data_IF_623913623024
#
_entry.id   IF_623913623024
#
_cell.length_a   1.000
_cell.length_b   1.000
_cell.length_c   1.000
_cell.angle_alpha   90.00
_cell.angle_beta   90.00
_cell.angle_gamma   90.00
#
_symmetry.space_group_name_H-M   'P 1'
#
loop_
_entity.id
_entity.type
_entity.pdbx_description
1 polymer ?
#
# COMPACT_ATOMS: atom_id res chain seq x y z
N UNK A 1 -2.28 -11.80 -6.50
CA UNK A 1 -1.91 -10.64 -6.36
C UNK A 1 -2.33 -9.36 -6.30
N UNK A 2 -1.59 -8.28 -6.06
CA UNK A 2 -2.29 -7.22 -5.52
C UNK A 2 -3.41 -6.86 -7.10
N UNK A 3 -4.76 -6.02 -6.55
CA UNK A 3 -5.33 -5.46 -7.95
C UNK A 3 -5.00 -4.28 -8.48
N UNK A 4 -4.84 -4.44 -9.70
CA UNK A 4 -4.19 -3.31 -10.65
C UNK A 4 -5.87 -2.51 -11.05
N UNK A 5 -5.28 -0.94 -10.27
CA UNK A 5 -6.65 -0.19 -10.95
C UNK A 5 -6.18 0.92 -11.41
N UNK A 6 -7.30 1.63 -12.03
CA UNK A 6 -7.41 2.84 -12.90
C UNK A 6 -7.93 3.97 -11.93
N UNK A 7 -7.64 5.08 -12.07
CA UNK A 7 -7.63 6.12 -11.10
C UNK A 7 -9.18 5.82 -10.38
N UNK A 8 -10.01 5.73 -11.36
CA UNK A 8 -11.89 5.92 -11.19
C UNK A 8 -12.09 4.77 -10.36
N UNK A 9 -10.98 3.70 -10.01
CA UNK A 9 -11.32 2.44 -9.49
C UNK A 9 -10.33 2.67 -8.04
N UNK A 10 -9.67 3.33 -8.51
CA UNK A 10 -8.75 3.80 -7.02
C UNK A 10 -9.27 5.28 -6.09
N UNK A 11 -9.73 5.49 -6.66
CA UNK A 11 -10.95 6.56 -6.34
C UNK A 11 -12.10 6.24 -5.47
N UNK A 12 -12.91 4.76 -5.78
CA UNK A 12 -13.66 4.06 -5.13
C UNK A 12 -13.74 3.42 -3.88
N UNK A 13 -12.54 3.41 -3.65
CA UNK A 13 -11.79 2.44 -2.23
C UNK A 13 -12.08 3.47 -1.10
N UNK A 14 -11.98 2.89 -0.02
CA UNK A 14 -12.17 3.23 1.33
C UNK A 14 -11.33 4.65 1.85
N UNK A 15 -11.06 5.23 1.94
CA UNK A 15 -10.85 6.63 2.20
C UNK A 15 -9.30 6.10 3.42
N UNK A 16 -8.69 6.82 2.97
CA UNK A 16 -7.11 6.02 3.48
C UNK A 16 -6.19 5.14 2.95
N UNK A 17 -6.86 4.49 2.03
CA UNK A 17 -6.62 3.62 0.88
C UNK A 17 -4.42 3.85 0.80
N UNK A 18 -4.14 3.80 0.59
CA UNK A 18 -2.83 4.17 0.15
C UNK A 18 -2.30 3.13 -1.31
N UNK A 19 -1.46 3.61 -2.42
CA UNK A 19 -1.24 2.91 -3.51
C UNK A 19 0.33 3.47 -4.18
N UNK A 20 0.84 2.16 -4.33
CA UNK A 20 1.78 2.16 -5.23
C UNK A 20 1.23 2.83 -6.78
N UNK A 21 1.69 3.79 -7.58
CA UNK A 21 1.76 4.28 -8.62
C UNK A 21 2.53 4.24 -9.48
N UNK A 22 1.94 3.46 -10.78
CA UNK A 22 2.97 3.65 -11.75
C UNK A 22 2.64 4.09 -13.31
N UNK A 23 3.31 4.60 -13.59
CA UNK A 23 3.38 5.40 -15.21
C UNK A 23 4.13 4.99 -16.12
N UNK A 24 4.26 4.93 -17.29
CA UNK A 24 4.61 4.49 -18.44
C UNK A 24 6.05 3.35 -17.75
N UNK A 25 5.48 2.74 -16.94
CA UNK A 25 6.22 1.30 -16.42
C UNK A 25 7.27 1.47 -15.37
N UNK A 26 7.46 3.08 -15.12
CA UNK A 26 8.27 3.32 -13.51
C UNK A 26 7.27 3.63 -12.72
N UNK A 27 7.65 3.34 -11.36
CA UNK A 27 7.03 3.52 -10.24
C UNK A 27 7.22 5.36 -9.85
N UNK A 28 6.27 6.39 -9.57
CA UNK A 28 6.29 7.18 -9.27
C UNK A 28 6.59 7.55 -7.72
N UNK A 29 7.64 7.60 -7.16
CA UNK A 29 8.59 8.15 -5.75
C UNK A 29 7.71 9.22 -5.01
N UNK A 30 7.71 8.68 -4.06
CA UNK A 30 7.08 9.32 -2.60
C UNK A 30 7.43 11.01 -2.95
N UNK A 31 8.40 10.86 -3.07
CA UNK A 31 9.56 12.43 -3.40
C UNK A 31 9.22 12.78 -4.78
N UNK A 32 8.38 12.16 -5.37
CA UNK A 32 8.22 12.29 -6.75
C UNK A 32 6.93 13.78 -6.27
N UNK A 33 8.02 15.09 -5.60
CA UNK A 33 6.82 16.67 -5.67
C UNK A 33 6.18 16.10 -6.63
N UNK A 34 4.62 16.29 -6.88
CA UNK A 34 3.69 16.96 -7.74
C UNK A 34 3.96 18.30 -7.83
N UNK A 35 5.00 18.75 -8.32
CA UNK A 35 5.03 19.95 -8.34
C UNK A 35 4.48 20.59 -9.96
N UNK A 36 3.36 21.33 -8.94
CA UNK A 36 3.04 22.48 -9.80
C UNK A 36 4.23 23.38 -10.20
N UNK A 37 4.30 23.74 -11.47
CA UNK A 37 5.67 23.42 -12.30
C UNK A 37 6.96 23.13 -12.35
N UNK A 38 7.35 24.19 -11.37
CA UNK A 38 8.97 25.19 -11.23
C UNK A 38 9.49 26.04 -12.18
N UNK A 39 8.86 26.82 -12.62
CA UNK A 39 9.18 28.48 -13.39
C UNK A 39 10.15 28.72 -13.73
N UNK A 40 10.67 29.21 -15.35
CA UNK A 40 12.31 29.08 -15.86
C UNK A 40 11.65 30.86 -17.04
N UNK A 41 13.15 31.44 -17.13
CA UNK A 41 12.53 32.36 -17.78
C UNK A 41 14.08 32.41 -18.96
N UNK A 42 14.49 32.17 -19.75
CA UNK A 42 15.37 32.34 -20.69
C UNK A 42 15.16 34.10 -21.54
N UNK A 43 16.40 34.26 -22.22
CA UNK A 43 16.19 35.43 -22.57
C UNK A 43 15.76 35.68 -23.82
N UNK A 44 15.18 34.47 -24.55
CA UNK A 44 14.07 34.59 -25.42
C UNK A 44 13.10 34.11 -25.77
N UNK A 45 12.52 33.61 -24.49
CA UNK A 45 11.25 33.16 -24.52
C UNK A 45 10.55 32.87 -23.39
N UNK A 46 9.62 33.21 -23.29
CA UNK A 46 8.54 32.92 -21.89
C UNK A 46 8.00 31.93 -21.74
N UNK A 47 8.72 30.78 -21.09
CA UNK A 47 7.78 29.66 -21.29
C UNK A 47 7.39 29.71 -19.58
N UNK A 48 5.84 28.59 -19.45
CA UNK A 48 5.14 28.68 -18.61
C UNK A 48 5.89 27.14 -17.60
N UNK A 49 5.97 27.21 -16.35
CA UNK A 49 7.01 26.46 -15.79
C UNK A 49 6.39 27.20 -14.05
N UNK A 50 5.89 26.63 -13.42
CA UNK A 50 5.16 27.28 -11.75
C UNK A 50 5.95 27.33 -10.15
N UNK A 51 6.98 28.15 -10.07
CA UNK A 51 7.32 28.20 -8.80
C UNK A 51 6.52 28.52 -7.41
N UNK A 52 5.41 27.33 -7.15
CA UNK A 52 4.48 27.25 -6.03
C UNK A 52 3.84 28.59 -6.23
N UNK A 53 2.20 28.09 -5.50
CA UNK A 53 1.33 29.19 -4.74
C UNK A 53 0.67 30.04 -5.32
N UNK A 54 -0.07 30.90 -4.53
CA UNK A 54 -1.78 29.87 -4.52
C UNK A 54 -2.74 31.09 -4.82
N UNK A 55 -3.93 31.15 -5.71
CA UNK A 55 -5.21 31.61 -5.58
C UNK A 55 -6.05 31.38 -6.69
N UNK A 56 -5.92 30.78 -7.50
CA UNK A 56 -6.37 30.26 -8.61
C UNK A 56 -6.75 28.74 -8.32
N UNK A 57 -7.90 28.38 -7.58
CA UNK A 57 -7.74 26.44 -7.38
C UNK A 57 -8.47 25.91 -8.95
N UNK A 58 -7.97 26.00 -10.09
CA UNK A 58 -8.26 25.36 -10.87
C UNK A 58 -7.48 24.34 -11.31
N UNK A 59 -8.41 23.27 -11.12
CA UNK A 59 -8.31 21.55 -10.74
C UNK A 59 -7.39 21.58 -12.05
N UNK A 60 -6.48 21.18 -12.55
CA UNK A 60 -5.37 20.85 -13.31
C UNK A 60 -5.90 19.31 -13.06
N UNK A 61 -6.74 18.37 -14.12
CA UNK A 61 -6.49 17.21 -14.12
C UNK A 61 -5.04 17.02 -14.42
N UNK A 62 -4.51 15.94 -13.61
CA UNK A 62 -3.34 15.37 -13.93
C UNK A 62 -3.54 14.06 -15.07
N UNK A 63 -3.97 14.28 -15.96
CA UNK A 63 -3.48 13.60 -17.51
C UNK A 63 -3.30 12.51 -17.09
N UNK A 64 -1.96 12.28 -16.96
CA UNK A 64 -0.79 11.22 -16.71
C UNK A 64 -1.37 10.09 -15.53
N UNK A 65 -1.73 10.57 -14.15
CA UNK A 65 -2.54 9.70 -13.62
C UNK A 65 -3.82 9.11 -14.43
N UNK A 66 -4.52 10.25 -15.25
CA UNK A 66 -5.39 8.78 -16.28
C UNK A 66 -5.25 7.33 -16.93
N UNK A 67 -3.85 7.69 -16.84
CA UNK A 67 -3.16 6.35 -17.99
C UNK A 67 -2.37 5.49 -16.62
N UNK A 68 -2.27 6.14 -15.04
CA UNK A 68 -1.52 5.79 -13.73
C UNK A 68 -2.10 4.52 -13.95
N UNK A 69 -1.62 3.38 -13.66
CA UNK A 69 -1.89 2.29 -12.63
C UNK A 69 -2.00 2.52 -11.00
N UNK A 70 -2.57 2.24 -10.54
CA UNK A 70 -3.23 1.90 -9.15
C UNK A 70 -3.10 1.12 -8.47
N UNK A 71 -1.97 0.12 -7.39
CA UNK A 71 -1.68 -0.90 -7.16
C UNK A 71 -2.10 -0.42 -5.44
N UNK A 72 -2.73 -0.95 -4.95
CA UNK A 72 -3.06 -0.79 -3.36
C UNK A 72 -2.13 -1.26 -2.41
N UNK A 73 -1.68 -1.02 -1.75
CA UNK A 73 -1.13 -0.97 -0.58
C UNK A 73 -1.78 -1.57 0.86
N UNK A 74 -1.72 -3.02 0.83
CA UNK A 74 -2.35 -3.22 1.77
C UNK A 74 -1.78 -3.23 3.64
N UNK A 75 -2.55 -2.32 3.94
CA UNK A 75 -2.78 -1.47 5.27
C UNK A 75 -2.71 -2.80 6.30
N UNK A 76 -1.72 -3.19 7.29
CA UNK A 76 -1.97 -3.78 8.56
C UNK A 76 -3.19 -3.76 9.32
N UNK A 77 -4.13 -4.69 9.60
CA UNK A 77 -4.80 -5.57 10.50
C UNK A 77 -4.63 -5.73 11.65
N UNK A 78 -5.73 -5.49 12.58
CA UNK A 78 -5.78 -6.37 14.18
C UNK A 78 -5.76 -7.89 14.49
N UNK A 79 -4.81 -8.70 15.10
CA UNK A 79 -5.14 -9.38 15.09
C UNK A 79 -6.59 -10.10 15.90
N UNK A 80 -7.23 -9.42 16.41
CA UNK A 80 -8.64 -9.51 16.55
C UNK A 80 -9.69 -9.69 15.10
N UNK A 81 -9.08 -8.96 13.69
CA UNK A 81 -10.06 -8.80 12.62
C UNK A 81 -8.95 -10.49 11.57
N UNK A 82 -7.63 -10.88 12.02
CA UNK A 82 -7.07 -11.73 12.01
C UNK A 82 -8.29 -13.18 12.89
N UNK A 83 -8.60 -13.00 13.68
CA UNK A 83 -8.99 -14.49 13.99
C UNK A 83 -10.67 -14.19 13.40
N UNK A 84 -11.25 -12.99 12.82
CA UNK A 84 -12.41 -13.48 12.58
C UNK A 84 -12.13 -13.56 10.97
N UNK A 85 -11.22 -14.17 10.45
CA UNK A 85 -11.41 -14.23 9.15
C UNK A 85 -10.79 -15.63 8.63
N UNK A 86 -11.47 -16.37 7.70
CA UNK A 86 -11.40 -17.92 7.12
C UNK A 86 -10.07 -18.06 6.13
N UNK A 87 -9.69 -16.90 5.82
CA UNK A 87 -8.52 -16.83 4.72
C UNK A 87 -6.92 -16.35 5.31
N UNK A 88 -6.06 -17.28 4.60
CA UNK A 88 -4.60 -17.42 4.77
C UNK A 88 -3.84 -15.74 5.10
N UNK A 89 -3.36 -15.29 6.26
CA UNK A 89 -2.78 -14.61 6.84
C UNK A 89 -1.27 -14.35 6.71
N UNK A 90 -0.88 -13.53 6.84
CA UNK A 90 1.13 -13.34 6.86
C UNK A 90 1.12 -12.15 8.30
N UNK A 91 2.17 -12.08 9.11
CA UNK A 91 2.74 -11.18 10.00
C UNK A 91 4.19 -10.94 9.75
N UNK A 92 4.48 -9.25 9.86
CA UNK A 92 5.80 -9.04 10.44
C UNK A 92 5.51 -8.03 11.59
N UNK A 93 6.32 -8.87 12.67
CA UNK A 93 7.12 -8.03 14.03
C UNK A 93 8.62 -7.70 13.95
N UNK A 94 8.65 -6.54 14.33
CA UNK A 94 9.80 -5.96 14.79
C UNK A 94 10.89 -6.63 15.51
N UNK A 95 11.87 -7.13 15.27
CA UNK A 95 12.91 -7.44 16.43
C UNK A 95 12.83 -9.37 16.38
N UNK A 96 11.91 -9.49 15.57
CA UNK A 96 11.68 -11.04 15.26
C UNK A 96 11.24 -11.38 13.77
N UNK A 97 11.16 -12.43 13.47
CA UNK A 97 11.67 -13.25 12.37
C UNK A 97 10.21 -12.97 11.23
N UNK A 98 10.14 -12.49 9.85
CA UNK A 98 9.12 -12.12 9.40
C UNK A 98 8.40 -13.44 8.85
N UNK A 99 7.11 -14.00 8.87
CA UNK A 99 6.28 -14.67 8.27
C UNK A 99 5.99 -13.97 6.84
N UNK A 100 6.92 -14.53 5.71
CA UNK A 100 6.58 -13.29 4.33
C UNK A 100 5.68 -13.95 3.41
N UNK A 101 5.25 -15.51 3.49
CA UNK A 101 4.14 -16.03 2.77
C UNK A 101 2.82 -16.04 3.81
N UNK A 102 1.48 -16.21 2.81
CA UNK A 102 0.11 -16.23 3.36
C UNK A 102 -0.03 -18.06 4.03
N UNK A 103 -0.62 -18.06 5.10
CA UNK A 103 -0.81 -19.06 5.98
C UNK A 103 -1.74 -19.04 6.93
N UNK A 104 -2.13 -20.36 7.02
CA UNK A 104 -3.57 -20.11 8.32
C UNK A 104 -3.00 -19.95 9.30
N UNK A 105 -4.06 -19.53 10.33
CA UNK A 105 -3.63 -19.04 11.43
C UNK A 105 -2.29 -19.79 12.37
N UNK A 106 -3.29 -21.08 12.69
CA UNK A 106 -2.40 -21.82 13.31
C UNK A 106 -0.71 -22.02 12.95
N UNK A 107 -0.77 -22.44 11.34
CA UNK A 107 0.81 -22.83 11.45
C UNK A 107 1.78 -21.59 11.31
N UNK A 108 1.20 -20.04 11.56
CA UNK A 108 2.11 -18.78 11.99
C UNK A 108 1.95 -19.14 13.14
N UNK A 109 0.75 -19.48 14.53
CA UNK A 109 0.97 -19.19 15.54
C UNK A 109 2.34 -20.43 15.83
N UNK A 110 2.44 -21.19 15.59
CA UNK A 110 3.10 -23.09 15.59
C UNK A 110 4.37 -22.13 15.25
N UNK A 111 4.65 -21.49 13.89
CA UNK A 111 5.96 -20.90 13.55
C UNK A 111 6.53 -20.08 14.71
N UNK A 112 5.48 -18.85 14.90
CA UNK A 112 6.15 -18.68 16.26
C UNK A 112 6.53 -19.28 17.45
N UNK A 113 5.97 -20.30 18.36
CA UNK A 113 6.59 -21.29 19.13
C UNK A 113 7.72 -22.10 18.95
N UNK A 114 7.41 -22.41 17.50
CA UNK A 114 8.97 -23.55 17.28
C UNK A 114 10.14 -22.79 16.37
N UNK A 115 10.15 -21.04 16.36
CA UNK A 115 11.33 -20.29 16.58
C UNK A 115 11.73 -19.34 17.68
N UNK A 116 10.96 -19.57 18.33
CA UNK A 116 10.90 -18.46 20.02
C UNK A 116 11.14 -19.55 21.29
N UNK A 117 12.58 -20.74 21.47
CA UNK A 117 12.11 -21.79 22.67
C UNK A 117 12.59 -20.90 23.91
N UNK A 118 11.91 -20.97 24.50
CA UNK A 118 12.25 -20.64 25.75
C UNK A 118 12.03 -19.00 26.16
N UNK A 119 10.62 -18.49 25.06
CA UNK A 119 10.33 -17.32 25.13
C UNK A 119 9.23 -17.30 24.25
N UNK A 120 8.40 -18.09 23.90
CA UNK A 120 7.29 -18.70 23.31
C UNK A 120 6.42 -17.45 23.63
N UNK A 121 5.75 -17.12 25.09
CA UNK A 121 4.91 -16.42 25.37
C UNK A 121 4.89 -14.81 25.22
N UNK A 122 6.47 -14.64 25.69
CA UNK A 122 6.67 -13.21 24.87
C UNK A 122 6.83 -12.91 23.54
N UNK A 123 7.22 -14.18 22.51
CA UNK A 123 7.07 -13.79 21.33
C UNK A 123 5.74 -13.62 20.88
N UNK A 124 4.85 -14.82 20.84
CA UNK A 124 3.30 -14.71 20.71
C UNK A 124 2.93 -13.18 21.36
N UNK A 125 2.85 -13.14 22.65
CA UNK A 125 2.65 -11.29 22.84
C UNK A 125 3.19 -10.47 21.91
N UNK A 126 4.40 -10.26 21.85
CA UNK A 126 4.44 -9.51 20.96
C UNK A 126 4.05 -9.10 19.31
N UNK A 127 3.88 -10.41 18.80
CA UNK A 127 2.95 -10.75 17.52
C UNK A 127 1.97 -10.62 17.89
N UNK A 128 0.88 -10.67 18.77
CA UNK A 128 -0.70 -10.43 18.95
C UNK A 128 -0.61 -8.70 19.28
N UNK A 129 0.10 -8.07 19.88
CA UNK A 129 -0.11 -6.81 20.12
C UNK A 129 0.53 -5.69 19.45
N UNK A 130 1.64 -6.10 18.76
CA UNK A 130 2.48 -5.33 17.83
C UNK A 130 2.82 -5.70 16.64
N UNK A 131 2.71 -6.95 16.06
CA UNK A 131 2.25 -7.58 14.73
C UNK A 131 1.37 -6.79 13.57
N UNK A 132 2.33 -6.32 12.80
CA UNK A 132 1.38 -5.88 11.70
C UNK A 132 1.15 -6.65 10.35
N UNK A 133 -0.29 -7.46 10.79
CA UNK A 133 -0.64 -8.81 10.34
C UNK A 133 -1.63 -8.03 9.14
N UNK A 134 -1.09 -9.39 7.93
CA UNK A 134 -2.23 -9.02 6.66
C UNK A 134 -2.55 -10.02 6.24
N UNK A 135 -3.66 -9.49 5.75
CA UNK A 135 -5.08 -10.85 5.12
C UNK A 135 -5.07 -11.17 3.71
N UNK A 136 -5.07 -12.21 3.26
CA UNK A 136 -4.86 -12.75 1.94
C UNK A 136 -5.97 -12.30 1.21
N UNK A 137 -5.80 -11.46 -0.06
CA UNK A 137 -6.45 -10.80 -0.95
C UNK A 137 -7.13 -12.05 -1.80
N UNK A 138 -8.05 -12.55 -1.65
CA UNK A 138 -8.90 -13.26 -2.60
C UNK A 138 -9.20 -12.28 -4.00
N UNK A 139 -8.42 -13.05 -5.07
CA UNK A 139 -8.71 -12.41 -6.57
C UNK A 139 -9.86 -12.63 -7.02
N UNK A 140 -10.77 -11.22 -6.80
CA UNK A 140 -12.22 -10.97 -6.95
C UNK A 140 -11.96 -10.12 -7.98
N UNK A 141 -12.59 -10.33 -9.67
CA UNK A 141 -13.14 -11.39 -9.56
C UNK A 141 -12.86 -11.69 -11.24
N UNK A 142 -12.63 -12.97 -11.41
CA UNK A 142 -12.89 -13.28 -13.33
C UNK A 142 -14.27 -13.32 -13.01
N UNK A 143 -14.86 -12.58 -14.00
CA UNK A 143 -16.25 -12.48 -14.23
C UNK A 143 -16.92 -14.20 -15.06
N UNK A 144 -17.35 -14.75 -14.05
CA UNK A 144 -18.43 -16.12 -14.10
C UNK A 144 -19.86 -15.63 -13.94
N UNK A 145 -20.49 -15.06 -14.87
CA UNK A 145 -21.47 -14.58 -15.17
C UNK A 145 -22.01 -14.63 -16.61
#
# INVERSE_FOLDING_TARGET
>A
MSKKLNIIEAMKMPIGTEFEVIFNGEKISNNTMIISLALTRTKEYKIIDWKFHPKDTVMKPYDFLINGVFIPIQQPVSFMEVVKTKRKVKVECEGYFKVREYRCLHEILQKIIDNNFGEEDKALNNFITKGKWYIEESGADSNDQ
#
